data_IF_841886347052
#
_entry.id   IF_841886347052
#
_cell.length_a   1.000
_cell.length_b   1.000
_cell.length_c   1.000
_cell.angle_alpha   90.00
_cell.angle_beta   90.00
_cell.angle_gamma   90.00
#
_symmetry.space_group_name_H-M   'P 1'
#
loop_
_entity.id
_entity.type
_entity.pdbx_description
1 polymer ?
#
# COMPACT_ATOMS: atom_id res chain seq x y z
N UNK A 1 -0.37 17.93 -4.03
CA UNK A 1 -1.02 17.56 -3.03
C UNK A 1 -0.23 17.71 -1.62
N UNK A 2 -0.77 17.74 -0.67
CA UNK A 2 0.81 18.17 0.09
C UNK A 2 0.15 16.75 1.08
N UNK A 3 0.57 15.64 1.21
CA UNK A 3 0.53 14.26 1.73
C UNK A 3 0.34 14.52 3.53
N UNK A 4 -0.33 14.66 4.03
CA UNK A 4 0.02 15.13 5.66
C UNK A 4 0.18 14.26 6.68
N UNK A 5 0.15 12.65 5.87
CA UNK A 5 0.36 11.61 6.50
C UNK A 5 2.26 11.27 6.54
N UNK A 6 2.35 11.24 5.95
CA UNK A 6 4.08 10.83 5.91
C UNK A 6 4.93 12.05 5.40
N UNK A 7 6.05 12.00 5.43
CA UNK A 7 7.38 12.74 5.08
C UNK A 7 7.49 12.78 3.53
N UNK A 8 8.45 13.57 3.48
CA UNK A 8 8.46 13.82 2.33
C UNK A 8 9.31 12.79 1.12
N UNK A 9 10.17 11.91 2.04
CA UNK A 9 10.94 11.17 1.57
C UNK A 9 11.37 10.36 2.89
N UNK A 10 12.58 9.17 2.81
CA UNK A 10 12.77 8.36 3.46
C UNK A 10 14.23 8.59 3.43
N UNK A 11 14.78 8.56 4.57
CA UNK A 11 16.06 9.00 5.43
C UNK A 11 16.59 7.20 5.69
N UNK A 12 17.30 6.94 5.59
CA UNK A 12 18.24 5.91 6.10
C UNK A 12 19.78 6.89 6.95
N UNK A 13 19.90 5.96 8.65
CA UNK A 13 20.61 6.87 9.34
C UNK A 13 21.02 5.22 9.85
N UNK A 14 20.85 4.61 9.63
CA UNK A 14 22.19 2.77 9.93
C UNK A 14 23.53 3.05 9.27
N UNK A 15 23.90 2.53 9.95
CA UNK A 15 25.23 1.87 9.51
C UNK A 15 25.59 1.36 8.30
N UNK A 16 26.56 1.55 7.50
CA UNK A 16 27.04 0.54 5.97
C UNK A 16 26.74 -0.72 6.02
N UNK A 17 25.59 -1.32 6.04
CA UNK A 17 25.02 -2.85 6.27
C UNK A 17 24.40 -2.83 5.02
N UNK A 18 24.89 -3.87 4.43
CA UNK A 18 24.30 -4.29 3.14
C UNK A 18 22.27 -4.57 3.58
N UNK A 19 22.74 -5.51 4.02
CA UNK A 19 21.53 -6.15 4.28
C UNK A 19 20.58 -5.09 5.30
N UNK A 20 20.76 -4.31 6.10
CA UNK A 20 19.84 -3.17 6.66
C UNK A 20 19.62 -2.37 5.34
N UNK A 21 20.37 -2.24 4.92
CA UNK A 21 20.27 -0.97 3.65
C UNK A 21 18.52 -2.03 2.30
N UNK A 22 19.55 -3.00 2.30
CA UNK A 22 17.93 -3.76 1.69
C UNK A 22 17.10 -3.64 2.51
N UNK A 23 16.78 -3.72 3.11
CA UNK A 23 15.79 -4.06 4.34
C UNK A 23 14.84 -3.14 4.63
N UNK A 24 15.90 -1.84 4.26
CA UNK A 24 15.08 -0.32 4.26
C UNK A 24 14.98 0.17 2.94
N UNK A 25 15.40 -0.25 2.29
CA UNK A 25 14.91 0.34 0.87
C UNK A 25 13.62 -1.04 0.33
N UNK A 26 13.43 -1.77 0.79
CA UNK A 26 12.14 -2.82 0.42
C UNK A 26 11.32 -2.77 1.21
N UNK A 27 10.74 -2.46 2.61
CA UNK A 27 9.83 -2.25 3.42
C UNK A 27 9.53 -0.74 3.84
N UNK A 28 10.27 0.18 3.85
CA UNK A 28 9.96 1.89 4.48
C UNK A 28 9.69 2.58 3.49
N UNK A 29 10.60 2.26 2.00
CA UNK A 29 10.61 3.44 1.09
C UNK A 29 9.44 3.25 0.41
N UNK A 30 7.89 2.21 0.70
CA UNK A 30 6.42 2.44 0.22
C UNK A 30 5.69 2.92 1.14
N UNK A 31 6.33 3.81 2.42
CA UNK A 31 5.61 3.94 3.21
C UNK A 31 4.56 3.77 3.97
N UNK A 32 3.75 4.20 5.10
CA UNK A 32 2.85 3.55 5.94
C UNK A 32 1.69 2.54 4.62
N UNK A 33 1.64 3.07 3.64
CA UNK A 33 0.66 3.02 2.40
C UNK A 33 0.82 2.63 0.78
N UNK A 34 1.81 1.44 1.15
CA UNK A 34 2.17 1.71 -0.66
C UNK A 34 1.55 0.93 -1.72
N UNK A 35 1.99 1.37 -2.90
CA UNK A 35 1.13 0.83 -4.01
C UNK A 35 1.93 -0.74 -4.06
N UNK A 36 0.85 -1.76 -4.47
CA UNK A 36 1.38 -3.01 -4.37
C UNK A 36 1.03 -3.25 -6.05
N UNK A 37 1.76 -3.97 -7.03
CA UNK A 37 2.16 -4.39 -8.35
C UNK A 37 2.45 -5.67 -8.52
N UNK A 38 2.63 -6.11 -8.99
CA UNK A 38 2.55 -7.80 -9.68
C UNK A 38 4.20 -7.86 -9.72
N UNK A 39 5.31 -6.17 -9.79
CA UNK A 39 6.77 -6.28 -9.77
C UNK A 39 7.34 -5.83 -8.70
N UNK A 40 6.45 -5.64 -7.55
CA UNK A 40 7.23 -5.45 -6.21
C UNK A 40 6.45 -5.95 -5.32
N UNK A 41 5.85 -7.46 -5.15
CA UNK A 41 5.60 -8.18 -4.15
C UNK A 41 6.12 -8.13 -2.88
N UNK A 42 7.73 -8.75 -3.51
CA UNK A 42 8.70 -9.12 -2.42
C UNK A 42 8.76 -7.53 -1.51
N UNK A 43 8.31 -6.47 -1.69
CA UNK A 43 8.28 -5.55 -0.49
C UNK A 43 7.25 -5.58 0.52
N UNK A 44 5.89 -6.49 0.13
CA UNK A 44 5.17 -6.49 0.98
C UNK A 44 4.64 -7.87 1.52
N UNK A 45 5.89 -8.61 2.24
CA UNK A 45 5.65 -9.76 2.73
C UNK A 45 5.64 -10.34 4.23
N UNK A 46 5.84 -8.44 4.61
CA UNK A 46 5.66 -8.63 6.33
C UNK A 46 4.15 -8.63 7.02
N UNK A 47 4.29 -9.23 7.75
CA UNK A 47 2.53 -9.71 8.46
C UNK A 47 2.71 -9.25 9.60
N UNK A 48 1.29 -9.14 10.12
CA UNK A 48 0.29 -8.84 9.41
C UNK A 48 -0.21 -7.83 8.55
N UNK A 49 -0.57 -8.67 7.13
CA UNK A 49 -0.27 -7.40 5.86
C UNK A 49 -1.68 -7.57 5.31
N UNK A 50 -2.43 -6.41 5.49
CA UNK A 50 -3.94 -5.59 5.13
C UNK A 50 -3.60 -4.93 3.27
N UNK A 51 -4.18 -5.86 2.59
CA UNK A 51 -4.15 -5.47 1.12
C UNK A 51 -5.93 -4.73 0.77
N UNK A 52 -5.72 -3.38 0.50
CA UNK A 52 -6.89 -3.14 -0.02
C UNK A 52 -6.97 -3.32 -1.73
N UNK A 53 -8.16 -3.73 -2.30
CA UNK A 53 -8.06 -3.87 -3.70
C UNK A 53 -9.11 -3.18 -4.11
N UNK A 54 -8.83 -2.18 -5.03
CA UNK A 54 -9.67 -0.63 -5.64
C UNK A 54 -9.16 -0.33 -7.18
N UNK A 55 -9.88 0.53 -7.86
CA UNK A 55 -9.06 0.88 -9.00
C UNK A 55 -8.07 1.91 -8.60
N UNK A 56 -7.39 0.99 -8.98
CA UNK A 56 -5.53 1.98 -8.54
C UNK A 56 -4.96 2.37 -10.00
N UNK A 57 -4.73 3.54 -10.22
CA UNK A 57 -4.63 3.41 -11.76
C UNK A 57 -3.63 5.41 -11.33
N UNK A 58 -2.21 4.69 -11.29
CA UNK A 58 -1.25 6.34 -11.36
C UNK A 58 -1.04 7.08 -12.63
N UNK A 59 -1.24 6.16 -13.94
CA UNK A 59 -1.02 7.03 -14.86
C UNK A 59 -2.61 7.43 -15.58
N UNK A 60 -3.25 6.88 -15.64
CA UNK A 60 -4.87 7.27 -15.79
C UNK A 60 -5.43 8.02 -14.93
N UNK A 61 -5.35 7.57 -13.44
CA UNK A 61 -6.64 8.04 -12.41
C UNK A 61 -5.89 8.84 -11.30
N UNK A 62 -4.49 8.98 -11.39
CA UNK A 62 -3.83 9.76 -10.22
C UNK A 62 -4.76 10.03 -9.20
N UNK A 63 -5.73 10.65 -8.97
CA UNK A 63 -6.65 11.62 -8.12
C UNK A 63 -7.33 10.64 -7.31
N UNK A 64 -8.10 9.28 -7.91
CA UNK A 64 -9.01 8.26 -7.77
C UNK A 64 -8.16 7.36 -6.96
N UNK A 65 -6.99 6.84 -7.22
CA UNK A 65 -5.60 6.51 -6.55
C UNK A 65 -5.31 6.96 -5.61
N UNK A 66 -5.11 8.61 -5.15
CA UNK A 66 -4.57 9.16 -4.30
C UNK A 66 -5.84 9.26 -3.17
N UNK A 67 -7.28 8.99 -3.65
CA UNK A 67 -8.76 8.96 -3.10
C UNK A 67 -8.33 7.73 -1.99
N UNK A 68 -8.52 6.39 -2.65
CA UNK A 68 -8.30 5.45 -1.88
C UNK A 68 -7.08 5.25 -0.90
N UNK A 69 -5.75 5.42 -1.73
CA UNK A 69 -4.56 5.63 -0.68
C UNK A 69 -4.91 6.61 0.80
N UNK A 70 -5.53 7.84 0.17
CA UNK A 70 -5.86 8.73 1.37
C UNK A 70 -6.87 7.88 2.36
N UNK A 71 -7.80 7.47 2.06
CA UNK A 71 -8.80 6.79 3.09
C UNK A 71 -7.98 5.67 3.97
N UNK A 72 -7.07 4.89 3.14
CA UNK A 72 -6.35 3.39 3.93
C UNK A 72 -5.32 4.23 4.92
N UNK A 73 -4.69 5.20 4.41
CA UNK A 73 -3.46 5.85 5.32
C UNK A 73 -4.28 6.56 6.43
N UNK A 74 -5.77 7.28 6.35
CA UNK A 74 -6.27 7.68 7.87
C UNK A 74 -6.35 6.30 8.83
N UNK A 75 -6.92 5.03 8.39
CA UNK A 75 -7.29 4.32 9.17
C UNK A 75 -5.02 3.36 9.54
N UNK A 76 -5.11 3.25 8.70
CA UNK A 76 -2.98 2.82 8.91
C UNK A 76 -2.70 3.18 10.11
N UNK A 77 -2.43 4.83 9.92
CA UNK A 77 -2.07 5.53 10.90
C UNK A 77 -1.46 4.86 12.80
N UNK A 78 -3.18 4.36 12.82
CA UNK A 78 -4.02 4.61 14.18
C UNK A 78 -2.97 2.48 14.36
N UNK A 79 -2.53 1.89 13.27
CA UNK A 79 -1.87 0.33 13.36
C UNK A 79 -0.84 0.01 13.01
N UNK A 80 0.07 1.78 13.52
CA UNK A 80 1.87 1.43 13.25
C UNK A 80 2.49 0.30 14.22
N UNK A 81 2.85 -1.01 14.00
CA UNK A 81 3.46 -2.19 14.31
C UNK A 81 2.58 -2.85 14.91
N UNK A 82 1.38 -2.65 14.56
CA UNK A 82 0.61 -3.85 14.21
C UNK A 82 0.06 -4.51 13.70
N UNK A 83 0.04 -3.81 11.98
CA UNK A 83 -0.56 -4.30 10.62
C UNK A 83 0.60 -3.26 9.85
N UNK A 84 0.48 -4.09 8.82
CA UNK A 84 1.07 -3.67 7.40
C UNK A 84 0.21 -3.19 6.65
N UNK A 85 -0.23 -2.08 5.29
CA UNK A 85 -1.03 -1.73 4.72
C UNK A 85 -0.28 -1.35 3.50
N UNK A 86 -1.39 -1.86 2.43
CA UNK A 86 -1.28 -1.91 0.80
C UNK A 86 -2.35 -1.58 0.29
N UNK A 87 -2.54 -0.64 -1.21
CA UNK A 87 -3.31 -0.95 -2.08
C UNK A 87 -3.08 -1.51 -3.03
N UNK A 88 -3.73 -1.78 -3.94
CA UNK A 88 -3.38 -2.48 -5.28
C UNK A 88 -4.47 -2.52 -6.28
N UNK A 89 -4.13 -2.45 -7.38
CA UNK A 89 -5.30 -2.97 -8.44
C UNK A 89 -6.00 -4.16 -8.61
N UNK A 90 -7.26 -4.26 -8.51
CA UNK A 90 -8.29 -4.82 -8.45
C UNK A 90 -8.28 -5.91 -9.93
N UNK A 91 -8.17 -5.26 -10.64
CA UNK A 91 -8.04 -6.01 -12.23
C UNK A 91 -6.87 -6.39 -12.20
N UNK A 92 -5.60 -5.96 -11.94
CA UNK A 92 -4.48 -6.78 -12.38
C UNK A 92 -4.38 -8.01 -11.53
N UNK A 93 -5.09 -8.37 -10.32
CA UNK A 93 -5.26 -9.42 -9.27
C UNK A 93 -6.17 -10.08 -9.28
N UNK A 94 -7.20 -10.19 -10.47
CA UNK A 94 -8.94 -10.94 -10.81
C UNK A 94 -8.03 -12.26 -10.12
N UNK A 95 -7.61 -12.99 -9.98
CA UNK A 95 -7.29 -14.52 -9.62
C UNK A 95 -7.25 -14.75 -8.23
N UNK A 96 -6.75 -13.27 -7.58
CA UNK A 96 -6.84 -13.77 -5.92
C UNK A 96 -8.03 -12.76 -5.38
N UNK A 97 -8.64 -11.88 -6.45
CA UNK A 97 -9.57 -11.13 -6.14
C UNK A 97 -10.91 -12.43 -6.44
N UNK A 98 -10.95 -13.29 -6.91
CA UNK A 98 -11.43 -14.51 -7.01
C UNK A 98 -11.16 -15.38 -5.84
N UNK A 99 -10.37 -15.71 -5.59
CA UNK A 99 -10.09 -17.12 -4.83
C UNK A 99 -10.77 -16.32 -3.41
N UNK A 100 -10.06 -15.17 -2.83
CA UNK A 100 -10.62 -14.51 -1.96
C UNK A 100 -12.43 -13.84 -2.12
N UNK A 101 -13.18 -14.50 -2.89
CA UNK A 101 -14.38 -13.99 -3.02
C UNK A 101 -14.34 -12.02 -2.71
N UNK A 102 -13.67 -11.15 -3.25
CA UNK A 102 -13.41 -10.16 -3.10
C UNK A 102 -14.97 -9.18 -4.20
N UNK A 103 -15.16 -9.81 -4.92
CA UNK A 103 -15.94 -9.92 -6.13
C UNK A 103 -17.43 -9.45 -5.02
N UNK A 104 -17.79 -10.27 -4.45
CA UNK A 104 -19.13 -10.27 -3.21
C UNK A 104 -19.27 -8.87 -2.78
N UNK A 105 -18.48 -8.53 -2.42
CA UNK A 105 -18.63 -7.46 -1.59
C UNK A 105 -18.35 -5.84 -2.34
N UNK A 106 -19.54 -5.34 -3.11
CA UNK A 106 -19.91 -3.99 -3.42
C UNK A 106 -19.44 -3.37 -2.45
N UNK A 107 -18.14 -2.25 -2.38
CA UNK A 107 -18.46 -0.87 -1.60
C UNK A 107 -18.95 -0.03 -1.97
N UNK A 108 -20.44 -0.02 -1.35
CA UNK A 108 -21.36 1.42 -1.25
C UNK A 108 -20.58 2.47 -0.77
N UNK A 109 -20.26 2.96 -1.57
CA UNK A 109 -20.04 4.25 -1.33
C UNK A 109 -21.21 5.00 -1.05
N UNK A 110 -21.73 5.60 0.39
CA UNK A 110 -22.96 6.36 0.54
C UNK A 110 -22.54 7.87 -0.04
N UNK A 111 -23.33 8.72 -1.00
CA UNK A 111 -23.31 9.66 -1.58
C UNK A 111 -23.46 10.57 -0.93
#
# INVERSE_FOLDING_TARGET
>A
MKNVFEPHGFKYDGNYDTDKIKEFLLHDTDGLVGVRTQDNLDHFDRLPMIVVYAKIDYELDPKGSNYWRNRVLKVAKDFKRKAYFAISDRLHFSRVSTQANINKFPIRIPL
#
